data_IF_248751249088
#
_entry.id   IF_248751249088
#
_cell.length_a   1.000
_cell.length_b   1.000
_cell.length_c   1.000
_cell.angle_alpha   90.00
_cell.angle_beta   90.00
_cell.angle_gamma   90.00
#
_symmetry.space_group_name_H-M   'P 1'
#
loop_
_entity.id
_entity.type
_entity.pdbx_description
1 polymer ?
#
# COMPACT_ATOMS: atom_id res chain seq x y z
N UNK A 1 37.47 17.87 19.05
CA UNK A 1 35.31 17.53 19.35
C UNK A 1 34.35 18.46 19.21
N UNK A 2 34.29 19.16 18.29
CA UNK A 2 33.88 20.64 18.51
C UNK A 2 32.75 20.05 16.77
N UNK A 3 33.70 19.74 15.88
CA UNK A 3 32.81 19.43 14.68
C UNK A 3 31.90 18.50 14.49
N UNK A 4 32.04 17.49 14.99
CA UNK A 4 31.15 16.34 14.97
C UNK A 4 30.08 16.62 15.87
N UNK A 5 29.48 17.87 15.95
CA UNK A 5 27.87 17.88 17.01
C UNK A 5 27.98 18.79 15.91
N UNK A 6 28.17 19.71 15.60
CA UNK A 6 27.31 20.41 14.56
C UNK A 6 26.88 19.77 13.18
N UNK A 7 27.42 18.76 12.65
CA UNK A 7 27.41 18.14 11.88
C UNK A 7 25.90 17.35 11.73
N UNK A 8 25.50 17.29 13.10
CA UNK A 8 25.20 15.78 13.44
C UNK A 8 23.78 16.78 13.73
N UNK A 9 23.71 18.14 14.08
CA UNK A 9 22.72 19.21 14.36
C UNK A 9 22.10 19.29 13.01
N UNK A 10 22.98 19.97 11.90
CA UNK A 10 22.56 20.36 10.72
C UNK A 10 21.77 18.96 9.94
N UNK A 11 22.44 18.00 10.26
CA UNK A 11 21.64 16.70 9.41
C UNK A 11 20.44 16.36 10.13
N UNK A 12 20.23 16.46 11.41
CA UNK A 12 18.98 16.08 11.80
C UNK A 12 18.09 17.23 11.88
N UNK A 13 18.66 18.47 11.57
CA UNK A 13 17.51 19.74 11.22
C UNK A 13 17.35 19.17 9.93
N UNK A 14 17.91 18.90 8.75
CA UNK A 14 17.53 19.02 7.42
C UNK A 14 16.45 17.67 7.02
N UNK A 15 16.82 16.10 8.62
CA UNK A 15 15.58 15.51 8.09
C UNK A 15 14.47 16.20 8.67
N UNK A 16 14.31 16.90 10.01
CA UNK A 16 13.43 17.70 10.27
C UNK A 16 12.59 18.31 9.49
N UNK A 17 13.03 19.21 8.76
CA UNK A 17 12.78 20.52 7.15
C UNK A 17 11.98 19.07 6.50
N UNK A 18 13.02 18.17 6.32
CA UNK A 18 12.40 17.19 5.16
C UNK A 18 11.51 16.57 5.98
N UNK A 19 11.32 15.96 6.52
CA UNK A 19 10.29 14.97 7.24
C UNK A 19 9.26 15.61 7.85
N UNK A 20 9.13 16.87 8.16
CA UNK A 20 8.19 17.57 8.90
C UNK A 20 7.56 18.27 7.24
N UNK A 21 8.36 18.65 6.50
CA UNK A 21 7.54 18.73 5.04
C UNK A 21 6.76 18.21 4.15
N UNK A 22 6.92 16.87 4.44
CA UNK A 22 6.94 15.06 3.89
C UNK A 22 5.40 14.69 4.68
N UNK A 23 5.91 14.79 6.28
CA UNK A 23 4.68 14.61 6.80
C UNK A 23 3.29 15.20 6.58
N UNK A 24 3.92 16.90 6.49
CA UNK A 24 2.43 17.79 6.53
C UNK A 24 1.96 17.65 4.62
N UNK A 25 3.04 17.20 3.51
CA UNK A 25 2.44 17.14 2.34
C UNK A 25 1.80 15.46 2.36
N UNK A 26 1.93 14.48 2.46
CA UNK A 26 1.27 13.47 2.89
C UNK A 26 -0.09 13.36 3.46
N UNK A 27 -0.22 13.85 4.71
CA UNK A 27 -1.89 14.34 4.76
C UNK A 27 -2.65 14.98 3.97
N UNK A 28 -2.58 16.37 3.51
CA UNK A 28 -3.08 16.49 2.36
C UNK A 28 -3.07 15.66 1.11
N UNK A 29 -2.19 15.08 0.57
CA UNK A 29 -1.99 13.84 -0.40
C UNK A 29 -3.05 12.89 -0.03
N UNK A 30 -3.12 12.34 1.31
CA UNK A 30 -4.01 11.42 1.41
C UNK A 30 -5.47 12.13 1.63
N UNK A 31 -6.43 13.07 1.91
CA UNK A 31 -7.02 13.78 1.52
C UNK A 31 -7.23 14.15 0.05
N UNK A 32 -6.72 14.10 -0.58
CA UNK A 32 -6.85 14.16 -2.12
C UNK A 32 -6.93 12.33 -2.92
N UNK A 33 -6.68 11.79 -2.00
CA UNK A 33 -7.22 10.30 -2.23
C UNK A 33 -8.50 9.99 -2.12
N UNK A 34 -8.84 10.23 -1.23
CA UNK A 34 -9.99 10.05 -0.41
C UNK A 34 -11.40 10.78 -1.72
N UNK A 35 -11.98 9.29 -1.77
CA UNK A 35 -13.28 10.22 -2.55
C UNK A 35 -14.66 10.30 -1.43
N UNK A 36 -15.64 11.70 -1.02
CA UNK A 36 -16.40 12.06 -0.58
C UNK A 36 -17.86 10.98 -0.90
N UNK A 37 -18.21 9.77 -0.25
CA UNK A 37 -19.17 9.10 -0.26
C UNK A 37 -20.32 9.37 0.05
N UNK A 38 -21.22 9.94 -0.92
CA UNK A 38 -23.05 9.76 -0.11
C UNK A 38 -22.88 9.03 0.72
N UNK A 39 -24.29 9.49 1.96
CA UNK A 39 -25.10 8.33 2.66
C UNK A 39 -25.54 7.62 1.86
N UNK A 40 -25.63 7.80 0.36
CA UNK A 40 -26.88 6.43 0.06
C UNK A 40 -25.75 6.28 -1.09
N UNK A 41 -25.53 4.77 -1.76
CA UNK A 41 -25.08 4.32 -2.32
C UNK A 41 -25.48 4.97 -4.31
N UNK A 42 -24.20 5.26 -5.30
CA UNK A 42 -24.68 5.91 -5.78
C UNK A 42 -25.50 4.62 -7.28
N UNK A 43 -26.82 5.02 -7.85
CA UNK A 43 -27.63 4.64 -8.33
C UNK A 43 -26.30 4.40 -10.02
N UNK A 44 -25.97 3.36 -10.24
CA UNK A 44 -25.12 3.12 -11.19
C UNK A 44 -25.76 1.59 -12.13
N UNK A 45 -25.90 1.72 -13.40
CA UNK A 45 -26.08 0.64 -14.55
C UNK A 45 -24.98 0.05 -14.59
N UNK A 46 -23.67 0.67 -14.77
CA UNK A 46 -22.28 -0.24 -14.73
C UNK A 46 -21.96 -1.61 -14.12
N UNK A 47 -22.19 -2.23 -14.82
CA UNK A 47 -21.44 -3.88 -14.34
C UNK A 47 -19.98 -4.22 -15.04
N UNK A 48 -19.54 -5.25 -14.27
CA UNK A 48 -18.23 -5.42 -14.58
C UNK A 48 -17.30 -5.82 -15.73
N UNK A 49 -18.60 -6.21 -16.64
CA UNK A 49 -18.66 -6.78 -17.68
C UNK A 49 -18.28 -5.49 -18.54
N UNK A 50 -18.89 -4.63 -18.28
CA UNK A 50 -18.83 -3.35 -19.46
C UNK A 50 -17.33 -2.85 -19.18
N UNK A 51 -16.89 -3.05 -18.40
CA UNK A 51 -15.37 -2.37 -17.92
C UNK A 51 -13.93 -3.10 -17.71
N UNK A 52 -14.48 -4.95 -18.23
CA UNK A 52 -13.85 -5.77 -17.75
C UNK A 52 -12.14 -5.61 -18.62
N UNK A 53 -12.48 -5.10 -20.03
CA UNK A 53 -11.39 -4.93 -20.97
C UNK A 53 -10.94 -3.25 -20.72
N UNK A 54 -11.35 -2.18 -20.30
CA UNK A 54 -10.84 -1.08 -19.74
C UNK A 54 -9.38 -1.03 -19.65
N UNK A 55 -8.53 -0.55 -19.96
CA UNK A 55 -6.98 -0.76 -19.81
C UNK A 55 -6.70 -0.52 -18.41
N UNK A 56 -7.13 0.93 -17.57
CA UNK A 56 -7.50 1.45 -16.63
C UNK A 56 -7.96 -0.02 -15.34
N UNK A 57 -9.07 0.16 -15.55
CA UNK A 57 -9.67 -0.89 -15.04
C UNK A 57 -8.83 -2.43 -14.80
N UNK A 58 -8.15 -3.04 -15.77
CA UNK A 58 -7.35 -3.70 -15.56
C UNK A 58 -5.99 -3.71 -14.96
N UNK A 59 -5.32 -2.03 -14.82
CA UNK A 59 -4.32 -1.64 -14.33
C UNK A 59 -4.81 -1.80 -12.68
N UNK A 60 -5.50 -0.96 -12.20
CA UNK A 60 -6.20 -1.31 -10.90
C UNK A 60 -5.84 -2.55 -10.68
N UNK A 61 -6.77 -3.44 -11.12
CA UNK A 61 -6.67 -5.03 -10.64
C UNK A 61 -5.35 -5.73 -11.00
N UNK A 62 -4.31 -5.18 -11.89
CA UNK A 62 -3.41 -6.08 -11.48
C UNK A 62 -2.06 -5.73 -10.83
N UNK A 63 -2.60 -3.83 -9.59
CA UNK A 63 -1.63 -3.81 -8.98
C UNK A 63 -1.59 -4.29 -7.36
N UNK A 64 -2.96 -5.28 -7.30
CA UNK A 64 -3.04 -6.31 -6.37
C UNK A 64 -3.35 -7.22 -6.92
N UNK A 65 -2.60 -7.65 -7.78
CA UNK A 65 -2.42 -9.20 -8.73
C UNK A 65 -1.57 -10.28 -7.64
N UNK A 66 -0.72 -10.03 -6.45
CA UNK A 66 0.07 -10.06 -5.69
C UNK A 66 -1.18 -11.20 -4.58
N UNK A 67 -2.07 -11.24 -4.53
CA UNK A 67 -2.96 -11.55 -3.86
C UNK A 67 -3.80 -13.03 -4.46
N UNK A 68 -4.10 -12.74 -6.04
CA UNK A 68 -4.64 -14.19 -6.52
C UNK A 68 -3.66 -15.00 -6.44
N UNK A 69 -2.31 -15.53 -6.35
CA UNK A 69 -1.89 -16.60 -6.25
C UNK A 69 -1.43 -17.02 -4.66
N UNK A 70 -1.73 -16.34 -3.69
CA UNK A 70 -1.56 -16.17 -2.02
C UNK A 70 -2.41 -16.65 -2.01
N UNK A 71 -4.30 -16.13 -2.10
CA UNK A 71 -5.50 -16.85 -2.05
C UNK A 71 -5.84 -17.57 -2.80
N UNK A 72 -5.60 -18.28 -3.66
CA UNK A 72 -6.03 -19.10 -4.44
C UNK A 72 -7.21 -18.06 -5.81
N UNK A 73 -6.97 -17.03 -5.77
CA UNK A 73 -7.81 -16.19 -6.85
C UNK A 73 -8.02 -16.20 -7.72
N UNK A 74 -8.36 -15.63 -8.73
CA UNK A 74 -8.53 -15.54 -10.17
C UNK A 74 -7.87 -14.20 -10.65
N UNK A 75 -6.79 -13.98 -11.57
CA UNK A 75 -6.28 -12.88 -12.63
C UNK A 75 -7.72 -12.22 -13.08
N UNK A 76 -7.24 -10.73 -13.06
CA UNK A 76 -8.25 -10.12 -13.65
C UNK A 76 -10.04 -9.81 -13.20
N UNK A 77 -9.87 -10.07 -11.81
CA UNK A 77 -11.44 -10.27 -11.51
C UNK A 77 -11.17 -9.16 -10.07
N UNK A 78 -12.55 -7.94 -9.99
CA UNK A 78 -12.08 -7.55 -9.02
C UNK A 78 -12.26 -7.71 -7.47
N UNK A 79 -11.57 -7.23 -6.68
CA UNK A 79 -10.95 -7.89 -5.34
C UNK A 79 -10.02 -9.53 -5.68
N UNK A 80 -9.72 -9.54 -6.67
CA UNK A 80 -9.08 -11.06 -6.77
C UNK A 80 -9.72 -12.27 -7.03
N UNK A 81 -10.82 -12.31 -6.64
CA UNK A 81 -12.03 -13.93 -6.87
C UNK A 81 -12.96 -12.94 -7.72
N UNK A 82 -13.43 -14.49 -8.50
CA UNK A 82 -15.03 -13.97 -9.00
C UNK A 82 -15.68 -14.36 -8.15
N UNK A 83 -17.14 -13.98 -8.42
CA UNK A 83 -18.55 -14.25 -7.50
C UNK A 83 -18.61 -15.87 -7.63
N UNK A 84 -17.82 -16.49 -8.67
CA UNK A 84 -18.13 -18.10 -8.87
C UNK A 84 -17.38 -19.05 -7.73
N UNK A 85 -16.29 -18.28 -7.35
CA UNK A 85 -15.65 -19.22 -6.14
C UNK A 85 -15.83 -18.68 -4.94
N UNK A 86 -15.96 -17.31 -5.19
CA UNK A 86 -16.28 -16.85 -3.81
C UNK A 86 -17.51 -16.08 -3.83
N UNK A 87 -18.98 -16.92 -2.82
CA UNK A 87 -20.27 -16.20 -2.72
C UNK A 87 -19.76 -14.63 -2.27
N UNK A 88 -21.22 -13.88 -2.46
CA UNK A 88 -21.10 -12.93 -1.73
C UNK A 88 -21.08 -12.78 -0.21
N UNK A 89 -21.76 -13.94 0.18
CA UNK A 89 -21.54 -14.18 2.21
C UNK A 89 -19.63 -14.68 2.41
N UNK A 90 -19.43 -15.02 1.57
CA UNK A 90 -17.92 -15.15 2.38
C UNK A 90 -17.08 -13.96 2.10
N UNK A 91 -17.47 -13.75 1.08
CA UNK A 91 -16.46 -11.98 0.59
C UNK A 91 -16.93 -11.67 2.12
N UNK A 92 -18.41 -11.08 2.82
CA UNK A 92 -18.69 -10.42 3.49
C UNK A 92 -18.40 -10.73 4.71
N UNK A 93 -18.29 -12.10 4.90
CA UNK A 93 -17.00 -12.67 6.42
C UNK A 93 -15.98 -12.12 6.31
N UNK A 94 -15.43 -12.98 5.15
CA UNK A 94 -14.34 -11.91 5.00
C UNK A 94 -13.65 -10.36 5.61
N UNK A 95 -14.92 -9.84 4.89
CA UNK A 95 -14.85 -8.24 5.41
C UNK A 95 -15.19 -7.89 6.64
N UNK A 96 -15.86 -8.18 7.13
CA UNK A 96 -16.37 -8.55 8.54
C UNK A 96 -15.09 -8.63 9.45
N UNK A 97 -14.26 -9.73 9.43
CA UNK A 97 -13.42 -10.57 10.43
C UNK A 97 -12.28 -9.87 10.47
N UNK A 98 -11.97 -9.60 9.06
CA UNK A 98 -10.12 -8.90 8.83
C UNK A 98 -10.43 -7.46 8.72
N UNK A 99 -11.26 -6.67 8.45
CA UNK A 99 -11.50 -5.64 8.48
C UNK A 99 -12.22 -4.84 9.13
N UNK A 100 -13.75 -5.73 9.81
CA UNK A 100 -14.65 -4.87 10.22
C UNK A 100 -15.39 -4.05 9.53
N UNK A 101 -15.65 -4.70 8.18
CA UNK A 101 -15.98 -4.28 7.49
C UNK A 101 -17.76 -4.35 7.00
N UNK A 102 -18.99 -4.47 7.77
CA UNK A 102 -20.43 -4.51 7.64
C UNK A 102 -21.33 -4.09 6.76
N UNK A 103 -20.89 -2.97 6.25
CA UNK A 103 -21.70 -1.92 5.54
C UNK A 103 -20.97 -0.70 4.82
N UNK A 104 -21.72 -0.11 4.04
CA UNK A 104 -21.11 1.40 3.17
C UNK A 104 -20.46 2.06 4.55
N UNK A 105 -20.83 2.62 5.22
CA UNK A 105 -20.38 3.41 6.35
C UNK A 105 -19.41 2.78 6.95
N UNK A 106 -19.09 1.43 7.65
CA UNK A 106 -17.92 1.11 7.57
C UNK A 106 -16.80 0.91 6.62
N UNK A 107 -16.76 0.78 5.48
CA UNK A 107 -16.54 0.43 4.28
C UNK A 107 -15.68 1.83 4.16
N UNK A 108 -16.40 2.89 3.67
CA UNK A 108 -16.09 4.42 3.94
C UNK A 108 -15.20 4.73 5.03
N UNK A 109 -15.40 4.21 6.33
CA UNK A 109 -14.20 4.43 7.95
C UNK A 109 -13.06 3.91 7.58
N UNK A 110 -13.16 2.97 6.92
CA UNK A 110 -11.85 1.94 7.34
C UNK A 110 -11.16 2.44 5.84
N UNK A 111 -11.16 2.48 4.48
CA UNK A 111 -10.70 2.64 3.74
C UNK A 111 -10.12 4.56 4.13
N UNK A 112 -10.73 5.15 4.54
CA UNK A 112 -10.50 6.54 5.00
C UNK A 112 -9.49 6.53 6.02
N UNK A 113 -10.06 5.72 6.93
CA UNK A 113 -8.51 5.60 8.12
C UNK A 113 -7.09 4.63 7.49
N UNK A 114 -7.47 3.49 6.72
CA UNK A 114 -6.43 3.23 5.73
C UNK A 114 -5.48 4.61 4.90
N UNK A 115 -6.22 5.04 4.77
CA UNK A 115 -5.76 6.21 3.37
C UNK A 115 -4.87 7.46 4.93
N UNK A 116 -5.56 7.18 6.22
CA UNK A 116 -4.81 8.80 7.01
C UNK A 116 -4.22 8.16 7.37
N UNK A 117 -3.89 7.04 8.01
CA UNK A 117 -3.09 6.42 9.33
C UNK A 117 -2.65 5.05 8.71
N UNK A 118 -2.39 4.67 7.93
CA UNK A 118 -1.63 3.07 7.59
C UNK A 118 -0.78 2.61 7.76
N UNK A 119 -0.11 1.95 7.64
CA UNK A 119 1.20 1.31 7.85
C UNK A 119 2.52 2.26 7.42
N UNK A 120 2.07 2.77 6.59
CA UNK A 120 3.04 4.22 5.56
C UNK A 120 3.22 4.73 6.75
N UNK A 121 2.17 5.29 7.76
CA UNK A 121 2.73 6.67 8.52
C UNK A 121 3.68 5.85 9.96
N UNK A 122 3.45 4.62 10.20
CA UNK A 122 4.03 3.75 11.25
C UNK A 122 5.24 3.80 10.74
N UNK A 123 5.82 3.44 9.30
CA UNK A 123 6.95 3.62 8.68
C UNK A 123 7.43 4.86 9.14
N UNK A 124 7.16 5.42 8.43
CA UNK A 124 7.77 7.08 8.70
C UNK A 124 8.20 7.26 10.23
N UNK A 125 7.35 7.09 10.88
CA UNK A 125 7.46 7.82 12.04
C UNK A 125 8.88 6.79 12.90
N UNK A 126 8.64 5.61 12.95
CA UNK A 126 9.35 4.22 13.14
C UNK A 126 10.93 4.87 12.43
N UNK A 127 11.41 4.94 11.37
CA UNK A 127 12.80 5.17 10.56
C UNK A 127 12.65 6.92 11.46
N UNK A 128 12.31 7.90 11.45
CA UNK A 128 12.88 9.10 12.12
C UNK A 128 13.01 8.52 13.36
N UNK A 129 12.51 7.50 14.04
CA UNK A 129 12.85 7.34 15.31
C UNK A 129 13.98 6.83 15.66
N UNK A 130 14.36 5.73 14.75
CA UNK A 130 15.92 5.11 14.73
C UNK A 130 16.77 5.97 13.91
N UNK A 131 16.59 6.87 13.83
CA UNK A 131 17.35 7.58 13.10
C UNK A 131 18.06 8.76 13.85
N UNK A 132 16.87 9.13 15.18
CA UNK A 132 17.22 9.50 16.63
C UNK A 132 17.72 9.16 17.57
N UNK A 133 17.49 7.46 17.38
CA UNK A 133 18.11 6.76 18.56
C UNK A 133 19.85 6.27 18.08
N UNK A 134 20.41 6.54 16.79
CA UNK A 134 21.33 5.90 16.41
C UNK A 134 21.23 4.67 15.45
N UNK A 135 20.26 4.16 15.64
CA UNK A 135 20.40 3.09 15.33
C UNK A 135 20.39 2.80 13.41
N UNK A 136 19.91 3.76 12.94
CA UNK A 136 19.87 4.62 11.54
C UNK A 136 21.05 5.46 11.62
N UNK A 137 21.84 5.44 10.32
CA UNK A 137 22.64 7.08 9.90
C UNK A 137 22.20 7.18 8.94
N UNK A 138 22.21 9.02 8.28
CA UNK A 138 22.01 9.14 6.68
C UNK A 138 22.94 10.06 6.80
N UNK A 139 23.45 9.81 5.23
CA UNK A 139 24.52 11.04 5.39
C UNK A 139 24.04 12.21 4.63
N UNK A 140 24.65 13.61 3.94
CA UNK A 140 24.83 14.17 3.29
C UNK A 140 24.09 14.50 2.12
N UNK A 141 24.35 13.09 1.32
CA UNK A 141 23.59 12.62 -0.09
C UNK A 141 22.25 11.78 0.33
N UNK A 142 21.72 11.29 1.63
CA UNK A 142 21.08 10.65 1.90
C UNK A 142 20.84 9.24 2.19
N UNK A 143 22.27 8.64 1.57
CA UNK A 143 22.60 7.35 2.11
C UNK A 143 22.39 6.60 3.65
N UNK A 144 21.17 5.80 3.50
CA UNK A 144 21.22 5.29 5.24
C UNK A 144 22.41 4.59 5.22
N UNK A 145 22.77 3.99 6.92
CA UNK A 145 23.54 2.39 7.19
C UNK A 145 22.93 2.52 8.18
N UNK A 146 23.30 1.46 8.94
CA UNK A 146 22.34 1.06 10.10
C UNK A 146 23.63 0.16 10.89
N UNK A 147 23.65 0.05 12.05
CA UNK A 147 24.26 -0.23 13.20
C UNK A 147 24.26 -2.08 12.75
N UNK A 148 25.30 -2.68 14.04
CA UNK A 148 25.12 -3.88 14.42
C UNK A 148 24.11 -4.55 14.66
N UNK A 149 23.27 -5.19 13.62
CA UNK A 149 21.85 -5.68 14.67
C UNK A 149 21.42 -5.97 15.81
N UNK A 150 23.26 -6.71 16.54
CA UNK A 150 23.39 -7.00 17.71
C UNK A 150 23.25 -6.04 19.10
N UNK A 151 23.58 -4.72 18.24
CA UNK A 151 23.22 -3.59 19.03
C UNK A 151 22.26 -3.06 19.75
N UNK A 152 21.39 -3.59 18.72
CA UNK A 152 19.46 -3.37 18.49
C UNK A 152 18.91 -4.15 19.70
N UNK A 153 17.98 -3.53 20.41
CA UNK A 153 16.87 -4.26 20.80
C UNK A 153 16.12 -5.29 20.24
N UNK A 154 15.70 -6.41 21.16
CA UNK A 154 15.35 -7.64 19.67
C UNK A 154 13.84 -7.12 19.12
N UNK A 155 13.26 -6.41 19.96
CA UNK A 155 11.67 -6.15 19.09
C UNK A 155 12.20 -5.26 18.69
N UNK A 156 12.95 -4.97 18.11
CA UNK A 156 13.09 -3.39 17.43
C UNK A 156 14.01 -3.85 16.10
N UNK A 157 14.80 -4.48 16.06
CA UNK A 157 15.53 -5.01 14.91
C UNK A 157 15.07 -5.91 13.87
N UNK A 158 13.90 -6.15 13.54
CA UNK A 158 12.90 -6.38 12.21
C UNK A 158 12.53 -5.40 11.77
N UNK A 159 11.86 -4.17 12.38
CA UNK A 159 11.24 -3.14 12.33
C UNK A 159 12.40 -1.55 11.98
N UNK A 160 13.88 -2.21 11.96
CA UNK A 160 15.00 -1.18 12.41
C UNK A 160 15.04 -1.72 10.72
N UNK A 161 15.42 -3.05 10.64
CA UNK A 161 16.19 -3.87 9.15
C UNK A 161 15.45 -3.58 8.51
N UNK A 162 13.93 -3.73 8.06
CA UNK A 162 12.97 -2.91 7.19
C UNK A 162 12.82 -1.98 6.76
N UNK A 163 13.14 -1.03 7.99
CA UNK A 163 13.92 0.25 7.52
C UNK A 163 14.80 1.19 7.11
N UNK A 164 15.69 0.07 7.17
CA UNK A 164 17.28 -0.11 6.28
C UNK A 164 16.66 -0.26 5.19
N UNK A 165 16.39 -1.77 4.69
CA UNK A 165 16.87 -2.28 3.54
C UNK A 165 15.24 -1.84 2.62
N UNK A 166 14.16 -1.58 2.82
CA UNK A 166 13.18 -0.59 2.15
C UNK A 166 13.64 0.83 1.39
N UNK A 167 14.58 1.26 2.48
CA UNK A 167 15.02 2.98 2.15
C UNK A 167 15.97 2.60 1.02
N UNK A 168 16.77 1.49 1.49
CA UNK A 168 17.95 1.49 0.35
C UNK A 168 17.54 1.12 -1.19
N UNK A 169 16.33 0.20 -1.37
CA UNK A 169 15.85 0.14 -2.18
C UNK A 169 14.60 0.25 -3.08
N UNK A 170 13.97 0.99 -2.25
CA UNK A 170 12.55 1.79 -2.77
C UNK A 170 12.77 3.77 -2.18
N UNK A 171 13.76 4.13 -1.67
CA UNK A 171 13.72 5.58 -0.54
C UNK A 171 12.48 5.88 0.25
N UNK A 172 12.03 7.28 -0.01
CA UNK A 172 10.80 7.44 1.18
C UNK A 172 10.03 6.65 0.73
N UNK A 173 9.41 5.78 -0.46
CA UNK A 173 8.56 5.46 -0.76
C UNK A 173 8.22 3.80 -0.20
N UNK A 174 9.45 3.46 0.48
CA UNK A 174 9.74 2.20 1.58
C UNK A 174 8.21 0.88 1.24
N UNK A 175 7.04 1.17 2.15
CA UNK A 175 6.23 0.60 2.25
C UNK A 175 4.64 0.73 1.90
N UNK A 176 4.89 1.87 1.16
CA UNK A 176 3.43 2.89 0.61
C UNK A 176 2.59 2.01 -0.24
N UNK A 177 3.11 0.80 -0.87
CA UNK A 177 1.99 0.23 -1.40
C UNK A 177 1.16 -0.89 -0.73
N UNK A 178 1.76 -1.62 0.07
CA UNK A 178 1.79 -2.29 1.23
C UNK A 178 0.10 -1.74 1.85
N UNK A 179 -0.21 -0.49 1.91
CA UNK A 179 -1.38 0.05 2.32
C UNK A 179 -2.74 0.53 0.83
N UNK A 180 -1.89 1.15 -0.30
CA UNK A 180 -2.52 1.48 -1.22
C UNK A 180 -2.88 0.26 -1.90
N UNK A 181 -2.48 -1.02 -2.35
CA UNK A 181 -2.83 -2.46 -3.13
C UNK A 181 -4.07 -2.89 -2.01
N UNK A 182 -3.97 -2.88 -0.89
CA UNK A 182 -4.96 -3.34 0.03
C UNK A 182 -5.80 -2.38 -0.28
N UNK A 183 -5.59 -1.13 0.06
CA UNK A 183 -7.00 -0.42 -0.51
C UNK A 183 -7.88 -0.49 -1.77
N UNK A 184 -6.95 -0.79 -2.40
CA UNK A 184 -7.76 -1.15 -3.59
C UNK A 184 -8.70 -2.51 -3.76
N UNK A 185 -7.84 -3.41 -3.27
CA UNK A 185 -8.40 -4.60 -3.23
C UNK A 185 -9.52 -4.79 -2.43
N UNK A 186 -9.67 -4.01 -1.31
CA UNK A 186 -10.48 -4.43 -0.21
C UNK A 186 -11.99 -3.49 -0.55
N UNK A 187 -11.78 -2.25 -1.67
CA UNK A 187 -13.03 -1.24 -2.76
C UNK A 187 -13.55 -2.68 -3.07
N UNK A 188 -12.35 -3.24 -4.00
CA UNK A 188 -13.22 -4.10 -4.96
C UNK A 188 -13.82 -5.01 -4.32
N UNK A 189 -13.68 -6.03 -3.24
CA UNK A 189 -14.85 -6.53 -2.64
C UNK A 189 -15.52 -6.08 -1.68
N UNK A 190 -16.04 -4.48 -1.42
CA UNK A 190 -16.77 -4.21 -0.73
C UNK A 190 -18.03 -3.23 -2.02
N UNK A 191 -17.69 -3.66 -3.28
CA UNK A 191 -18.35 -3.35 -4.36
C UNK A 191 -19.20 -4.78 -4.61
N UNK A 192 -18.25 -6.01 -4.64
CA UNK A 192 -18.67 -7.41 -4.47
C UNK A 192 -19.82 -7.71 -3.64
N UNK A 193 -19.89 -7.29 -2.22
CA UNK A 193 -20.70 -6.91 -1.20
C UNK A 193 -22.00 -6.48 -1.27
N UNK A 194 -22.10 -5.35 -2.36
CA UNK A 194 -22.93 -4.27 -2.83
C UNK A 194 -22.90 -3.17 -2.03
N UNK A 195 -22.10 -3.16 -1.05
CA UNK A 195 -21.79 -1.84 -0.06
C UNK A 195 -21.67 -0.44 -0.92
N UNK A 196 -21.24 -0.39 -1.94
CA UNK A 196 -20.20 0.74 -2.88
C UNK A 196 -20.98 0.28 -4.21
N UNK A 197 -21.44 1.13 -5.50
CA UNK A 197 -21.35 0.98 -6.83
C UNK A 197 -19.89 0.52 -7.16
N UNK A 198 -20.10 -0.12 -8.45
CA UNK A 198 -18.60 -0.10 -9.65
C UNK A 198 -18.21 1.34 -9.49
N UNK A 199 -18.55 2.02 -10.34
CA UNK A 199 -18.32 3.59 -10.53
C UNK A 199 -17.63 3.92 -8.94
N UNK A 200 -18.25 3.96 -7.74
CA UNK A 200 -17.36 4.41 -6.46
C UNK A 200 -16.33 3.93 -5.99
N UNK A 201 -16.18 2.15 -6.82
CA UNK A 201 -15.16 1.35 -6.57
C UNK A 201 -13.86 2.37 -7.68
N UNK A 202 -14.33 2.20 -8.59
CA UNK A 202 -13.20 2.73 -9.89
C UNK A 202 -12.76 4.13 -9.72
N UNK A 203 -13.69 4.83 -9.17
CA UNK A 203 -13.57 6.65 -8.85
C UNK A 203 -12.63 6.33 -7.39
N UNK A 204 -12.27 5.44 -6.48
CA UNK A 204 -11.84 5.59 -5.53
C UNK A 204 -10.22 4.97 -5.59
N UNK A 205 -10.63 3.88 -6.55
CA UNK A 205 -9.13 3.32 -7.13
C UNK A 205 -8.34 3.78 -7.85
N UNK A 206 -8.78 4.38 -8.74
CA UNK A 206 -7.98 5.43 -9.74
C UNK A 206 -7.32 6.30 -9.05
N UNK A 207 -7.11 7.81 -8.05
CA UNK A 207 -6.19 8.27 -7.77
C UNK A 207 -5.31 7.40 -7.28
N UNK A 208 -5.12 6.21 -6.54
CA UNK A 208 -4.16 5.65 -5.77
C UNK A 208 -3.62 4.93 -6.70
N UNK A 209 -4.20 4.02 -8.18
CA UNK A 209 -3.22 3.65 -9.16
C UNK A 209 -2.58 4.80 -9.96
N UNK A 210 -3.06 6.02 -10.26
CA UNK A 210 -2.39 7.18 -10.34
C UNK A 210 -1.20 7.09 -9.70
N UNK A 211 -0.99 7.35 -8.54
CA UNK A 211 -0.50 7.24 -7.35
C UNK A 211 0.96 6.51 -7.27
N UNK A 212 0.59 5.03 -7.50
CA UNK A 212 1.41 3.90 -7.51
C UNK A 212 2.30 4.11 -8.84
N UNK A 213 1.86 4.34 -10.21
CA UNK A 213 2.27 4.12 -11.27
C UNK A 213 2.89 5.92 -11.31
N UNK A 214 2.98 6.15 -10.43
CA UNK A 214 3.84 7.56 -10.15
C UNK A 214 5.33 7.50 -9.54
N UNK A 215 4.93 6.86 -8.08
CA UNK A 215 5.49 6.43 -7.73
C UNK A 215 6.71 5.66 -7.48
N UNK A 216 6.03 4.21 -8.28
CA UNK A 216 7.13 3.36 -8.91
C UNK A 216 7.55 2.96 -10.10
N UNK A 217 8.04 2.52 -10.28
CA UNK A 217 8.57 2.20 -11.81
C UNK A 217 8.33 0.81 -12.25
N UNK A 218 7.90 -0.11 -11.95
CA UNK A 218 6.83 -1.19 -12.28
C UNK A 218 5.86 -1.76 -11.78
N UNK A 219 5.37 -2.99 -11.81
CA UNK A 219 4.68 -3.96 -10.84
C UNK A 219 5.41 -4.42 -9.70
N UNK A 220 6.71 -4.87 -9.97
CA UNK A 220 7.76 -5.30 -9.30
C UNK A 220 8.13 -4.94 -7.79
N UNK A 221 8.06 -3.08 -8.63
CA UNK A 221 8.59 -2.27 -7.35
C UNK A 221 7.62 -2.30 -6.43
N UNK A 222 6.01 -2.15 -6.90
CA UNK A 222 4.82 -2.36 -5.93
C UNK A 222 5.03 -3.42 -5.33
N UNK A 223 4.96 -4.08 -5.74
CA UNK A 223 4.97 -5.32 -4.73
C UNK A 223 6.26 -6.00 -3.76
N UNK A 224 7.52 -5.07 -4.42
CA UNK A 224 8.65 -5.49 -3.30
C UNK A 224 8.01 -4.59 -2.02
N UNK A 225 7.77 -3.07 -2.15
CA UNK A 225 7.13 -2.33 -1.07
C UNK A 225 5.87 -2.95 -0.59
N UNK A 226 5.35 -3.78 -1.13
CA UNK A 226 3.71 -4.59 -0.49
C UNK A 226 4.58 -5.27 0.44
N UNK A 227 5.65 -6.60 0.31
CA UNK A 227 5.88 -7.19 0.91
C UNK A 227 6.89 -6.45 2.25
N UNK A 228 7.86 -5.04 2.19
CA UNK A 228 8.35 -4.84 3.01
C UNK A 228 7.76 -3.98 3.97
N UNK A 229 6.24 -3.05 3.51
CA UNK A 229 4.93 -3.30 4.60
C UNK A 229 4.46 -3.88 5.00
N UNK A 230 4.26 -5.92 5.01
CA UNK A 230 3.78 -7.09 5.49
C UNK A 230 4.97 -7.24 6.41
N UNK A 231 6.39 -7.06 6.29
CA UNK A 231 7.39 -7.56 7.35
C UNK A 231 7.35 -6.17 8.16
N UNK A 232 7.12 -5.40 7.95
CA UNK A 232 7.18 -3.85 9.12
C UNK A 232 6.29 -4.21 10.10
N UNK A 233 4.87 -4.76 9.34
CA UNK A 233 3.49 -4.80 9.82
C UNK A 233 3.64 -5.88 10.95
N UNK A 234 4.07 -7.23 10.30
CA UNK A 234 4.36 -8.17 11.43
C UNK A 234 4.99 -8.69 12.29
N UNK A 235 6.64 -7.63 12.51
CA UNK A 235 7.22 -7.41 13.00
C UNK A 235 8.40 -8.79 13.41
N UNK A 236 8.46 -9.76 12.56
CA UNK A 236 8.43 -11.14 12.34
C UNK A 236 9.58 -11.60 11.12
N UNK A 237 11.01 -11.38 11.37
CA UNK A 237 11.71 -11.48 9.97
C UNK A 237 11.66 -13.07 9.72
N UNK A 238 11.10 -14.18 10.88
CA UNK A 238 11.14 -15.56 10.54
C UNK A 238 9.78 -16.16 9.86
N UNK A 239 8.83 -15.18 9.66
CA UNK A 239 7.42 -15.24 9.39
C UNK A 239 7.71 -15.87 7.82
N UNK A 240 7.35 -17.29 7.81
CA UNK A 240 7.53 -17.88 6.28
C UNK A 240 6.64 -17.55 5.52
N UNK A 241 5.55 -16.67 5.50
CA UNK A 241 5.08 -16.10 4.91
C UNK A 241 5.77 -14.93 3.92
N UNK A 242 6.75 -14.53 4.39
CA UNK A 242 7.82 -13.86 3.33
C UNK A 242 8.16 -14.09 2.21
N UNK A 243 8.80 -15.48 2.14
CA UNK A 243 8.86 -16.71 1.31
C UNK A 243 7.25 -16.46 0.08
N UNK A 244 6.16 -16.93 0.66
CA UNK A 244 5.08 -17.50 0.06
C UNK A 244 4.89 -16.07 -1.02
N UNK A 245 4.98 -14.66 -0.16
CA UNK A 245 4.74 -13.55 -0.85
C UNK A 245 5.52 -13.33 -1.99
N UNK A 246 6.47 -13.38 -1.65
CA UNK A 246 7.76 -12.95 -2.79
C UNK A 246 7.76 -14.38 -3.93
N UNK A 247 7.01 -15.31 -3.94
CA UNK A 247 6.77 -16.52 -4.70
C UNK A 247 5.39 -15.86 -5.78
N UNK A 248 4.19 -15.61 -5.01
CA UNK A 248 3.36 -14.66 -5.47
C UNK A 248 3.44 -13.49 -6.08
N UNK A 249 4.51 -12.76 -5.55
CA UNK A 249 4.57 -11.22 -6.64
C UNK A 249 4.80 -11.87 -7.59
N UNK A 250 6.20 -12.93 -7.96
CA UNK A 250 6.85 -13.30 -9.07
C UNK A 250 5.83 -13.82 -10.17
N UNK A 251 4.89 -14.78 -9.87
CA UNK A 251 4.27 -15.26 -10.41
C UNK A 251 2.74 -14.54 -10.62
N UNK A 252 2.66 -13.43 -9.82
CA UNK A 252 1.85 -12.16 -10.62
C UNK A 252 2.13 -11.67 -11.59
N UNK A 253 3.43 -11.35 -11.61
CA UNK A 253 4.13 -10.68 -12.28
C UNK A 253 4.32 -10.99 -14.31
N UNK A 254 4.21 -12.78 -13.87
CA UNK A 254 4.34 -13.73 -15.31
C UNK A 254 2.61 -13.36 -15.50
N UNK A 255 1.84 -13.35 -15.11
CA UNK A 255 0.41 -13.14 -15.34
C UNK A 255 -0.12 -11.85 -15.40
N UNK A 256 0.31 -10.48 -14.87
CA UNK A 256 -0.25 -9.17 -15.31
C UNK A 256 -0.21 -9.08 -16.64
N UNK A 257 -1.48 -8.63 -17.28
CA UNK A 257 -1.83 -8.48 -18.42
C UNK A 257 -1.40 -6.68 -18.83
N UNK A 258 -1.54 -5.89 -18.25
CA UNK A 258 -1.30 -4.32 -18.35
C UNK A 258 0.22 -3.95 -18.84
N UNK A 259 -0.21 -3.11 -19.65
CA UNK A 259 1.41 -2.16 -19.89
C UNK A 259 1.37 -1.54 -18.54
N UNK A 260 2.73 -1.28 -17.78
CA UNK A 260 2.77 -0.22 -16.84
C UNK A 260 2.57 1.04 -16.89
N UNK A 261 3.09 1.63 -18.19
CA UNK A 261 2.96 2.96 -18.61
C UNK A 261 1.54 2.87 -19.24
N UNK A 262 0.63 2.33 -18.86
CA UNK A 262 -0.80 2.63 -19.83
C UNK A 262 -1.11 4.07 -18.89
N UNK A 263 -1.58 4.63 -20.26
CA UNK A 263 -2.55 6.19 -19.50
C UNK A 263 -3.67 5.79 -18.70
N UNK A 264 -3.77 6.21 -17.38
CA UNK A 264 -4.92 5.73 -16.42
C UNK A 264 -6.04 7.27 -15.95
N UNK A 265 -6.64 6.90 -16.61
CA UNK A 265 -8.03 7.59 -17.16
C UNK A 265 -9.18 7.42 -16.87
N UNK A 266 -9.92 8.05 -16.10
CA UNK A 266 -12.27 8.23 -16.13
C UNK A 266 -12.49 8.02 -17.47
N UNK A 267 -12.80 6.58 -17.97
CA UNK A 267 -13.61 6.42 -18.97
C UNK A 267 -14.47 5.66 -19.07
N UNK A 268 -15.31 5.13 -17.94
CA UNK A 268 -15.94 4.57 -17.83
C UNK A 268 -17.73 5.07 -17.85
N UNK A 269 -18.25 6.39 -17.66
CA UNK A 269 -19.10 7.06 -17.93
C UNK A 269 -19.42 6.67 -18.96
#
# INVERSE_FOLDING_TARGET
>A
MIAGTAVAAVVIALVFAYGGTHYVAYNQDADSLLMSYDSKKAESDLTFEDVRDNPTVRWIIDAYAIYVPFESGEYGELGGHSLNDWDQEQVKEYLSDWWGITSRATATRTISQMLKKGTRASYRHAFETYLKKGYLSMDENGYVDIISISEIPEDEQCRTWVCYDAYGHLDTRGVDAWDYVRIMRITGLCYQCGYISLEECLDQCLPIAQRLQKEYGSFEEIFESYIYGYQFWKNDSDDDRIYFYRRAAGEAVENIQSEYNTELVKDWE
#
